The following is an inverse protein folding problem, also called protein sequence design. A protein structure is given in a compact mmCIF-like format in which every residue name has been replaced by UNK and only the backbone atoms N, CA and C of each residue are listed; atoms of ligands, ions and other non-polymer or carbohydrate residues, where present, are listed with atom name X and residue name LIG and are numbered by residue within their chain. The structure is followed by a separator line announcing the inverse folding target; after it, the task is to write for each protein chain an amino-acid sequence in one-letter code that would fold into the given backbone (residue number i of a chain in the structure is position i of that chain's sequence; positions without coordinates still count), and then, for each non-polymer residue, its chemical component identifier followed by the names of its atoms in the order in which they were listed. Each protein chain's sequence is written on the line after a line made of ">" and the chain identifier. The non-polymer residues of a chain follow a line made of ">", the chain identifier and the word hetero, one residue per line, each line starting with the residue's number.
data_IF_203147485668
#
_entry.id   IF_203147485668
#
_cell.length_a   1.000
_cell.length_b   1.000
_cell.length_c   1.000
_cell.angle_alpha   90.00
_cell.angle_beta   90.00
_cell.angle_gamma   90.00
#
_symmetry.space_group_name_H-M   'P 1'
#
loop_
_entity.id
_entity.type
_entity.pdbx_description
1 polymer ?
#
# COMPACT_ATOMS: atom_id res chain seq x y z
N UNK A 1 -30.46 35.23 14.36
CA UNK A 1 -31.82 34.28 14.24
C UNK A 1 -31.23 33.65 12.61
N UNK A 2 -31.43 32.57 12.56
CA UNK A 2 -31.66 31.09 10.82
C UNK A 2 -30.54 31.85 10.15
N UNK A 3 -29.61 31.12 9.88
CA UNK A 3 -30.26 30.44 8.43
C UNK A 3 -28.95 29.36 8.33
N UNK A 4 -29.43 27.90 8.04
CA UNK A 4 -29.12 26.84 7.51
C UNK A 4 -27.66 26.45 7.60
N UNK A 5 -28.12 25.22 7.98
CA UNK A 5 -27.84 23.68 8.28
C UNK A 5 -28.17 23.35 7.23
N UNK A 6 -27.45 22.50 6.34
CA UNK A 6 -27.98 21.45 5.23
C UNK A 6 -26.75 21.38 4.52
N UNK A 7 -26.51 20.32 4.40
CA UNK A 7 -25.35 19.01 3.63
C UNK A 7 -25.16 18.05 4.18
N UNK A 8 -26.00 16.95 4.96
CA UNK A 8 -25.97 16.19 5.09
C UNK A 8 -26.94 14.72 3.93
N UNK A 9 -26.09 13.28 3.53
CA UNK A 9 -26.34 12.94 2.78
C UNK A 9 -26.25 13.10 1.45
N UNK A 10 -25.03 12.34 0.51
CA UNK A 10 -25.06 11.37 -0.66
C UNK A 10 -23.55 10.87 -0.43
N UNK A 11 -24.65 9.46 -0.45
CA UNK A 11 -24.14 8.20 -1.29
C UNK A 11 -22.53 7.20 -0.69
N UNK A 12 -23.23 6.44 -0.31
CA UNK A 12 -22.61 5.12 -0.14
C UNK A 12 -22.92 4.50 -1.12
N UNK A 13 -21.81 3.70 -2.15
CA UNK A 13 -22.07 2.67 -3.08
C UNK A 13 -20.26 2.57 -3.02
N UNK A 14 -20.39 1.36 -2.23
CA UNK A 14 -19.68 0.59 -1.93
C UNK A 14 -19.92 -0.81 -3.32
N UNK A 15 -18.53 -0.65 -4.40
CA UNK A 15 -18.29 -1.75 -5.30
C UNK A 15 -17.78 -2.59 -4.67
N UNK A 16 -18.58 -3.81 -4.37
CA UNK A 16 -17.98 -5.44 -3.55
C UNK A 16 -17.42 -6.27 -5.02
N UNK A 17 -16.14 -6.08 -5.26
CA UNK A 17 -15.57 -7.17 -6.33
C UNK A 17 -14.91 -8.40 -5.44
N UNK A 18 -16.13 -9.34 -5.79
CA UNK A 18 -15.81 -10.47 -5.03
C UNK A 18 -15.35 -11.17 -5.99
N UNK A 19 -13.50 -12.00 -5.86
CA UNK A 19 -13.11 -12.84 -6.22
C UNK A 19 -13.18 -13.61 -6.68
N UNK A 20 -13.78 -14.85 -8.05
CA UNK A 20 -14.13 -15.70 -8.60
C UNK A 20 -13.04 -16.60 -8.68
N UNK A 21 -12.58 -17.65 -7.90
CA UNK A 21 -12.08 -18.88 -7.80
C UNK A 21 -12.73 -19.62 -8.76
N UNK A 22 -11.47 -19.91 -9.86
CA UNK A 22 -11.93 -20.48 -10.96
C UNK A 22 -11.90 -21.90 -10.27
N UNK A 23 -12.71 -22.83 -10.05
CA UNK A 23 -12.85 -24.60 -9.84
C UNK A 23 -12.78 -25.42 -11.31
N UNK A 24 -11.80 -25.88 -11.38
CA UNK A 24 -11.56 -26.93 -12.07
C UNK A 24 -12.54 -27.98 -11.99
N UNK A 25 -13.71 -27.98 -12.48
CA UNK A 25 -14.50 -29.62 -12.23
C UNK A 25 -14.78 -30.40 -13.71
N UNK A 26 -13.43 -30.88 -13.56
CA UNK A 26 -13.84 -32.47 -15.03
C UNK A 26 -14.65 -32.84 -14.25
N UNK A 27 -15.79 -32.88 -14.77
CA UNK A 27 -16.92 -34.33 -14.38
C UNK A 27 -17.32 -35.11 -15.87
N UNK A 28 -16.60 -35.83 -16.20
CA UNK A 28 -17.34 -37.20 -17.61
C UNK A 28 -18.63 -37.35 -17.45
N UNK A 29 -19.64 -37.15 -18.46
CA UNK A 29 -21.04 -37.53 -17.56
C UNK A 29 -21.39 -38.38 -19.44
N UNK A 30 -21.35 -39.52 -19.66
CA UNK A 30 -21.73 -40.22 -20.54
C UNK A 30 -23.08 -40.29 -21.51
N UNK A 31 -23.53 -39.93 -22.40
CA UNK A 31 -24.83 -40.41 -23.17
C UNK A 31 -25.65 -39.31 -23.02
N UNK A 32 -26.06 -38.60 -24.67
CA UNK A 32 -27.31 -38.59 -24.78
C UNK A 32 -27.66 -38.57 -26.33
N UNK A 33 -28.59 -39.44 -26.55
CA UNK A 33 -28.39 -40.07 -28.33
C UNK A 33 -29.63 -39.14 -28.93
N UNK A 34 -29.07 -38.24 -30.11
CA UNK A 34 -29.42 -37.54 -30.73
C UNK A 34 -30.20 -38.31 -31.98
N UNK A 35 -31.54 -38.42 -31.77
CA UNK A 35 -32.08 -39.55 -32.87
C UNK A 35 -32.49 -38.19 -33.98
N UNK A 36 -32.42 -39.14 -34.97
CA UNK A 36 -32.18 -38.85 -36.63
C UNK A 36 -34.21 -38.61 -36.53
N UNK A 37 -34.90 -37.50 -36.82
CA UNK A 37 -36.22 -37.40 -37.53
C UNK A 37 -35.71 -36.11 -38.95
N UNK A 38 -35.70 -36.86 -39.95
CA UNK A 38 -36.71 -36.44 -41.26
C UNK A 38 -37.81 -36.22 -41.00
N UNK A 39 -38.39 -35.19 -41.43
CA UNK A 39 -39.89 -35.01 -41.81
C UNK A 39 -39.31 -33.93 -43.03
N UNK A 40 -39.81 -34.41 -43.87
CA UNK A 40 -40.08 -33.00 -45.39
C UNK A 40 -41.78 -32.24 -45.09
N UNK A 41 -41.23 -31.72 -45.67
CA UNK A 41 -41.97 -30.56 -45.63
C UNK A 41 -42.10 -29.93 -47.16
N UNK A 42 -42.36 -30.27 -47.98
CA UNK A 42 -42.57 -29.68 -49.52
C UNK A 42 -43.56 -28.43 -49.35
N UNK A 43 -43.20 -27.43 -49.65
CA UNK A 43 -44.29 -26.58 -49.67
C UNK A 43 -43.21 -25.44 -50.96
N UNK A 44 -43.49 -25.95 -52.16
CA UNK A 44 -43.73 -25.36 -53.83
C UNK A 44 -44.64 -23.91 -53.73
N UNK A 45 -43.75 -22.53 -53.49
CA UNK A 45 -44.26 -21.57 -54.06
C UNK A 45 -43.63 -21.00 -55.27
N UNK A 46 -43.75 -21.58 -56.13
CA UNK A 46 -43.93 -20.98 -57.03
C UNK A 46 -43.91 -19.15 -57.60
N UNK A 47 -43.04 -18.59 -57.37
CA UNK A 47 -43.49 -16.79 -57.77
C UNK A 47 -41.98 -16.70 -58.55
N UNK A 48 -42.13 -17.11 -60.07
CA UNK A 48 -41.39 -16.87 -61.40
C UNK A 48 -42.41 -15.50 -61.41
N UNK A 49 -41.85 -13.91 -61.44
CA UNK A 49 -41.75 -13.32 -62.05
C UNK A 49 -40.77 -11.89 -62.37
N UNK A 50 -39.47 -12.35 -62.87
CA UNK A 50 -39.16 -11.16 -63.24
C UNK A 50 -37.11 -11.21 -63.24
N UNK A 51 -36.97 -12.30 -64.59
CA UNK A 51 -35.33 -11.88 -64.34
C UNK A 51 -34.91 -10.49 -64.72
N UNK A 52 -34.72 -9.93 -63.60
CA UNK A 52 -33.38 -9.09 -63.90
C UNK A 52 -32.61 -9.95 -63.88
N UNK A 53 -31.56 -9.63 -64.86
CA UNK A 53 -30.19 -10.48 -63.98
C UNK A 53 -29.41 -9.17 -62.98
N UNK A 54 -29.88 -9.13 -62.29
CA UNK A 54 -29.31 -8.20 -60.89
C UNK A 54 -28.27 -9.50 -60.62
N UNK A 55 -27.19 -8.92 -60.51
CA UNK A 55 -25.84 -9.59 -59.90
C UNK A 55 -25.95 -9.76 -58.73
N UNK A 56 -26.04 -11.31 -58.69
CA UNK A 56 -26.27 -11.83 -57.25
C UNK A 56 -25.03 -11.43 -56.13
N UNK A 57 -25.65 -10.36 -55.24
CA UNK A 57 -24.82 -9.82 -54.36
C UNK A 57 -24.10 -11.14 -53.23
N UNK A 58 -22.63 -10.84 -53.62
CA UNK A 58 -21.80 -11.62 -52.89
C UNK A 58 -21.62 -11.36 -51.08
N UNK A 59 -21.93 -10.32 -51.28
CA UNK A 59 -21.83 -9.24 -49.40
C UNK A 59 -22.77 -7.86 -49.67
N UNK A 60 -23.06 -7.73 -48.55
CA UNK A 60 -23.96 -5.86 -48.16
C UNK A 60 -22.67 -4.88 -48.82
N UNK A 61 -22.94 -4.37 -49.84
CA UNK A 61 -22.15 -3.03 -50.34
C UNK A 61 -21.96 -2.14 -48.57
N UNK A 62 -20.79 -1.58 -48.24
CA UNK A 62 -20.00 -0.40 -47.78
C UNK A 62 -19.14 -1.91 -46.36
N UNK A 63 -20.43 -3.19 -46.14
CA UNK A 63 -19.99 -4.07 -44.75
C UNK A 63 -18.46 -4.05 -45.13
N UNK A 64 -17.88 -4.00 -43.87
CA UNK A 64 -16.96 -4.15 -43.14
C UNK A 64 -16.63 -5.61 -42.84
N UNK A 65 -15.48 -6.38 -42.64
CA UNK A 65 -15.13 -7.67 -41.88
C UNK A 65 -13.60 -7.52 -41.62
N UNK A 66 -12.78 -8.12 -40.84
CA UNK A 66 -12.07 -8.73 -40.69
C UNK A 66 -11.50 -9.96 -41.26
N UNK A 67 -10.60 -10.30 -42.24
CA UNK A 67 -10.04 -11.60 -42.80
C UNK A 67 -8.90 -11.97 -42.05
N UNK A 68 -8.23 -11.15 -41.44
CA UNK A 68 -7.33 -11.84 -40.55
C UNK A 68 -6.52 -10.47 -39.22
N UNK A 69 -5.86 -10.45 -38.17
CA UNK A 69 -5.57 -9.69 -37.43
C UNK A 69 -4.92 -8.15 -38.03
N UNK A 70 -4.30 -8.63 -39.50
CA UNK A 70 -3.63 -7.25 -40.67
C UNK A 70 -4.18 -6.72 -41.03
N UNK A 71 -5.86 -6.95 -41.76
CA UNK A 71 -6.10 -6.90 -42.91
C UNK A 71 -7.90 -7.00 -42.37
N UNK A 72 -8.55 -5.41 -43.24
CA UNK A 72 -9.71 -5.33 -43.47
C UNK A 72 -10.34 -5.92 -44.67
N UNK A 73 -11.30 -6.53 -45.01
CA UNK A 73 -11.94 -6.75 -46.25
C UNK A 73 -13.24 -5.66 -46.34
N UNK A 74 -13.35 -4.99 -47.06
CA UNK A 74 -14.70 -4.14 -47.56
C UNK A 74 -15.69 -4.86 -48.51
N UNK A 75 -16.63 -4.51 -48.33
CA UNK A 75 -17.18 -5.19 -49.82
C UNK A 75 -17.41 -4.02 -50.15
N UNK A 76 -17.42 -4.20 -51.97
CA UNK A 76 -17.32 -3.16 -53.15
C UNK A 76 -19.02 -2.54 -52.97
N UNK A 77 -19.00 -1.22 -53.17
CA UNK A 77 -20.24 -0.89 -53.92
C UNK A 77 -21.23 -1.37 -54.36
N UNK A 78 -20.87 -1.74 -54.86
CA UNK A 78 -21.89 -3.03 -56.24
C UNK A 78 -22.04 -4.80 -55.56
N UNK A 79 -21.61 -4.49 -54.51
CA UNK A 79 -21.81 -6.05 -53.87
C UNK A 79 -21.15 -7.01 -54.42
N UNK A 80 -20.54 -7.19 -55.31
CA UNK A 80 -20.13 -8.55 -56.23
C UNK A 80 -18.94 -8.95 -55.64
N UNK A 81 -17.86 -8.00 -54.73
CA UNK A 81 -16.67 -8.42 -54.44
C UNK A 81 -16.65 -8.21 -52.96
N UNK A 82 -15.56 -8.71 -51.94
CA UNK A 82 -14.71 -8.26 -50.96
C UNK A 82 -13.19 -7.55 -51.50
N UNK A 83 -13.02 -6.44 -51.39
CA UNK A 83 -11.68 -6.06 -51.34
C UNK A 83 -10.67 -5.79 -50.13
N UNK A 84 -9.93 -7.09 -49.93
CA UNK A 84 -9.01 -6.99 -48.90
C UNK A 84 -7.51 -5.73 -49.12
N UNK A 85 -7.26 -5.35 -47.40
CA UNK A 85 -6.90 -4.08 -47.89
C UNK A 85 -6.10 -3.73 -46.30
N UNK A 86 -4.80 -3.97 -46.56
CA UNK A 86 -3.87 -4.16 -45.09
C UNK A 86 -4.04 -2.75 -44.28
N UNK A 87 -4.07 -3.50 -42.87
CA UNK A 87 -4.25 -2.26 -41.85
C UNK A 87 -2.73 -1.65 -42.01
N UNK A 88 -3.22 -0.35 -41.10
CA UNK A 88 -1.75 0.53 -41.32
C UNK A 88 -0.53 -0.53 -40.50
N UNK A 89 0.09 -0.11 -40.40
CA UNK A 89 1.84 -0.62 -39.74
C UNK A 89 1.55 -0.14 -38.55
N UNK A 90 1.08 -1.69 -37.23
CA UNK A 90 0.89 -1.35 -36.02
C UNK A 90 -0.57 -1.75 -35.95
N UNK A 91 -1.59 -1.48 -36.62
CA UNK A 91 -3.14 -1.31 -36.26
C UNK A 91 -3.50 -3.21 -36.01
N UNK A 92 -4.22 -2.98 -35.61
CA UNK A 92 -5.56 -4.80 -35.63
C UNK A 92 -6.51 -4.66 -35.97
N UNK A 93 -6.66 -5.77 -36.72
CA UNK A 93 -8.34 -5.68 -37.12
C UNK A 93 -8.98 -5.77 -36.31
N UNK A 94 -10.01 -5.17 -35.32
CA UNK A 94 -11.00 -5.82 -34.38
C UNK A 94 -12.02 -5.12 -34.63
N UNK A 95 -13.39 -5.49 -34.27
CA UNK A 95 -14.55 -5.11 -34.67
C UNK A 95 -15.09 -4.58 -35.90
N UNK A 96 -14.38 -4.82 -37.11
CA UNK A 96 -14.50 -4.67 -38.37
C UNK A 96 -14.00 -3.27 -38.65
N UNK A 97 -13.15 -2.95 -37.74
CA UNK A 97 -11.89 -1.76 -38.24
C UNK A 97 -10.75 -2.16 -37.78
N UNK A 98 -10.18 -1.43 -38.85
CA UNK A 98 -8.38 -1.23 -37.83
C UNK A 98 -7.89 -0.67 -37.21
N UNK A 99 -8.26 -1.29 -35.73
CA UNK A 99 -7.71 -0.18 -34.46
C UNK A 99 -6.03 -0.25 -33.90
N UNK A 100 -5.88 0.80 -33.58
CA UNK A 100 -4.43 1.09 -32.86
C UNK A 100 -4.31 0.00 -31.60
N UNK A 101 -2.86 -0.84 -31.68
CA UNK A 101 -2.80 -1.48 -30.32
C UNK A 101 -3.25 -0.71 -28.77
N UNK A 102 -3.69 -1.43 -28.48
CA UNK A 102 -4.24 -1.04 -26.98
C UNK A 102 -2.76 -0.55 -26.36
N UNK A 103 -2.74 0.31 -25.49
CA UNK A 103 -1.65 0.97 -24.85
C UNK A 103 -1.16 0.28 -23.65
N UNK A 104 -0.02 -0.36 -23.60
CA UNK A 104 0.28 -1.21 -22.75
C UNK A 104 0.50 -0.15 -21.14
N UNK A 105 0.66 0.85 -21.45
CA UNK A 105 0.82 1.69 -20.54
C UNK A 105 0.09 3.13 -20.71
N UNK A 106 -0.30 3.86 -19.63
CA UNK A 106 -0.42 5.32 -19.89
C UNK A 106 0.41 6.24 -20.66
N UNK A 107 0.58 6.82 -21.86
CA UNK A 107 1.43 7.65 -22.53
C UNK A 107 1.52 8.73 -21.56
N UNK A 108 3.25 8.62 -21.51
CA UNK A 108 4.00 9.70 -20.82
C UNK A 108 3.93 9.31 -19.31
N UNK A 109 3.29 8.07 -18.62
CA UNK A 109 3.62 8.49 -17.70
C UNK A 109 4.88 7.85 -16.96
N UNK A 110 5.22 7.83 -15.69
CA UNK A 110 6.48 7.47 -15.68
C UNK A 110 5.97 6.75 -13.76
N UNK A 111 6.70 5.68 -13.48
CA UNK A 111 6.89 4.90 -12.52
C UNK A 111 8.26 4.36 -12.04
N UNK A 112 8.20 4.63 -10.53
CA UNK A 112 9.22 3.85 -9.99
C UNK A 112 9.31 2.56 -10.69
N UNK A 113 10.00 1.46 -10.71
CA UNK A 113 10.16 0.14 -10.88
C UNK A 113 10.76 -0.20 -9.76
N UNK A 114 12.08 0.59 -9.11
CA UNK A 114 12.97 0.12 -7.89
C UNK A 114 13.55 1.52 -7.38
N UNK A 115 14.10 1.72 -6.63
CA UNK A 115 14.44 2.62 -5.49
C UNK A 115 16.04 3.17 -6.74
N UNK A 116 15.97 2.68 -7.90
CA UNK A 116 17.38 2.84 -8.98
C UNK A 116 16.96 3.35 -10.17
N UNK A 117 15.75 2.60 -10.46
CA UNK A 117 15.28 2.47 -11.84
C UNK A 117 13.80 3.11 -12.11
N UNK A 118 13.65 4.03 -13.09
CA UNK A 118 12.53 4.96 -13.39
C UNK A 118 12.38 4.18 -14.63
N UNK A 119 10.93 4.00 -15.01
CA UNK A 119 10.45 3.39 -15.90
C UNK A 119 9.60 4.29 -16.41
N UNK A 120 9.91 4.69 -18.30
CA UNK A 120 8.42 5.83 -18.91
C UNK A 120 7.77 5.11 -19.85
N UNK A 121 6.57 5.76 -19.89
CA UNK A 121 6.11 4.81 -20.53
C UNK A 121 6.38 5.82 -21.89
N UNK A 122 6.59 5.40 -23.18
CA UNK A 122 6.19 6.59 -24.54
C UNK A 122 4.51 7.13 -24.49
N UNK A 123 5.05 8.17 -25.57
CA UNK A 123 3.63 8.71 -26.45
C UNK A 123 2.60 8.09 -26.62
N UNK A 124 2.94 7.07 -27.34
CA UNK A 124 1.82 6.28 -28.13
C UNK A 124 1.80 5.14 -26.88
N UNK A 125 2.23 4.80 -25.60
CA UNK A 125 1.32 4.15 -24.76
C UNK A 125 2.39 2.30 -24.92
N UNK A 126 3.38 2.30 -26.01
CA UNK A 126 3.36 1.09 -26.64
C UNK A 126 4.63 0.32 -26.13
N UNK A 127 5.80 1.16 -25.19
CA UNK A 127 6.14 0.96 -25.10
C UNK A 127 7.19 1.41 -23.69
N UNK A 128 7.92 0.77 -22.37
CA UNK A 128 8.76 1.03 -21.44
C UNK A 128 9.81 1.32 -21.99
N UNK A 129 10.39 2.33 -21.56
CA UNK A 129 11.75 2.50 -21.04
C UNK A 129 12.61 3.11 -19.85
N UNK A 130 13.50 1.58 -18.99
CA UNK A 130 13.74 1.85 -18.17
C UNK A 130 15.62 3.00 -18.07
N UNK A 131 15.32 3.58 -16.89
CA UNK A 131 16.61 4.71 -17.02
C UNK A 131 16.55 4.55 -15.22
N UNK A 132 17.95 4.26 -15.46
CA UNK A 132 18.82 4.16 -13.77
C UNK A 132 19.42 5.63 -13.21
N UNK A 133 18.87 5.34 -12.30
CA UNK A 133 18.73 7.06 -11.32
C UNK A 133 20.26 7.23 -11.36
N UNK A 134 20.99 7.62 -11.85
CA UNK A 134 22.42 7.87 -12.09
C UNK A 134 22.86 9.16 -10.64
N UNK A 135 23.48 8.75 -10.00
CA UNK A 135 24.00 9.57 -8.25
C UNK A 135 22.48 10.12 -7.87
N UNK A 136 21.91 9.12 -8.20
CA UNK A 136 20.27 9.89 -7.11
C UNK A 136 19.35 8.50 -7.14
N UNK A 137 17.90 8.39 -6.66
CA UNK A 137 17.06 7.29 -6.46
C UNK A 137 15.71 7.87 -7.25
N UNK A 138 14.72 6.73 -7.48
CA UNK A 138 13.60 6.98 -8.00
C UNK A 138 12.82 7.22 -6.80
N UNK A 139 11.92 8.36 -7.07
CA UNK A 139 11.02 8.87 -5.74
C UNK A 139 9.82 9.47 -6.32
N UNK A 140 8.79 9.06 -6.20
CA UNK A 140 7.48 9.36 -6.88
C UNK A 140 7.41 9.93 -8.00
N UNK A 141 7.81 9.21 -8.88
CA UNK A 141 7.86 9.08 -10.68
C UNK A 141 8.70 9.57 -11.22
N UNK A 142 10.38 10.16 -10.66
CA UNK A 142 11.14 10.94 -10.76
C UNK A 142 12.28 10.16 -10.36
N UNK A 143 13.71 10.53 -11.33
CA UNK A 143 15.06 10.83 -10.60
C UNK A 143 15.01 11.74 -9.49
N UNK A 144 15.91 11.61 -7.77
CA UNK A 144 16.08 12.27 -7.65
C UNK A 144 17.78 12.35 -7.33
N UNK A 145 18.32 13.84 -7.47
CA UNK A 145 20.25 13.86 -7.32
C UNK A 145 19.91 13.36 -5.73
N UNK A 146 21.61 12.58 -5.34
CA UNK A 146 21.55 12.69 -3.78
C UNK A 146 21.78 11.14 -3.27
N UNK A 147 22.33 10.79 -2.35
CA UNK A 147 22.62 9.71 -1.41
C UNK A 147 21.23 9.34 -0.83
N UNK A 148 20.66 8.10 -1.08
CA UNK A 148 19.53 7.03 -0.52
C UNK A 148 19.54 7.37 0.59
N UNK A 149 17.82 6.73 1.12
CA UNK A 149 17.71 6.97 3.10
C UNK A 149 18.57 5.57 3.30
N UNK A 150 19.56 5.89 4.47
CA UNK A 150 20.32 4.87 4.90
C UNK A 150 21.87 6.13 4.51
N UNK A 151 21.72 6.76 4.17
CA UNK A 151 23.45 7.40 3.85
C UNK A 151 23.65 8.57 4.79
N UNK A 152 24.88 8.76 5.33
CA UNK A 152 25.35 9.49 6.09
C UNK A 152 24.75 11.12 5.11
N UNK A 153 24.89 11.96 5.99
CA UNK A 153 24.99 13.71 5.34
C UNK A 153 25.14 14.17 6.18
N UNK A 154 25.67 15.49 5.49
CA UNK A 154 25.70 16.52 6.39
C UNK A 154 24.67 17.57 6.05
N UNK A 155 23.84 17.85 4.92
CA UNK A 155 22.99 19.24 4.92
C UNK A 155 21.70 18.28 4.18
N UNK A 156 20.56 18.51 3.79
CA UNK A 156 19.46 18.03 3.24
C UNK A 156 19.49 18.00 1.61
N UNK A 157 20.71 18.90 1.23
CA UNK A 157 20.73 18.70 -0.20
C UNK A 157 22.00 17.40 -0.86
N UNK A 158 22.54 16.87 0.58
CA UNK A 158 22.82 15.66 0.62
C UNK A 158 22.66 14.40 0.08
N UNK A 159 21.16 14.35 0.32
CA UNK A 159 19.91 13.86 0.21
C UNK A 159 19.27 13.90 -0.65
N UNK A 160 18.64 12.63 -1.30
CA UNK A 160 17.71 12.77 -2.52
C UNK A 160 16.30 12.85 -1.98
N UNK A 161 16.07 12.57 -0.96
CA UNK A 161 14.83 13.27 -0.30
C UNK A 161 15.24 14.45 -0.11
N UNK A 162 15.81 15.07 0.14
CA UNK A 162 16.01 16.50 0.30
C UNK A 162 16.11 16.67 1.61
N UNK A 163 16.16 15.66 2.94
CA UNK A 163 15.62 16.04 4.28
C UNK A 163 17.29 15.18 4.77
N UNK A 164 17.97 15.84 5.15
CA UNK A 164 19.16 15.53 6.12
C UNK A 164 18.49 15.62 7.98
N UNK A 165 18.42 14.33 8.59
CA UNK A 165 17.98 14.17 10.08
C UNK A 165 18.90 14.44 10.81
N UNK A 166 19.22 15.58 11.79
CA UNK A 166 20.45 16.37 12.70
C UNK A 166 20.75 14.89 13.33
N UNK A 167 21.61 13.67 13.48
CA UNK A 167 22.32 13.42 13.92
C UNK A 167 23.86 13.42 14.23
N UNK A 168 24.47 12.25 15.68
CA UNK A 168 25.68 13.00 15.33
C UNK A 168 26.85 12.86 14.02
N UNK A 169 26.18 12.03 12.85
CA UNK A 169 26.31 11.87 11.37
C UNK A 169 25.62 12.31 10.61
N UNK A 170 24.33 13.03 10.69
CA UNK A 170 23.13 13.23 9.79
C UNK A 170 22.68 11.58 9.12
N UNK A 171 21.79 11.99 8.88
CA UNK A 171 21.28 10.49 8.12
C UNK A 171 19.89 10.87 7.12
N UNK A 172 20.09 10.83 5.72
CA UNK A 172 19.12 10.63 4.51
C UNK A 172 18.02 10.39 4.71
N UNK A 173 17.09 10.93 5.30
CA UNK A 173 15.38 10.50 4.73
C UNK A 173 14.70 10.94 3.65
N UNK A 174 13.97 10.54 3.20
CA UNK A 174 12.96 11.03 2.25
C UNK A 174 11.48 11.20 3.15
N UNK A 175 11.18 12.82 3.22
CA UNK A 175 9.77 13.38 3.71
C UNK A 175 8.72 12.99 3.02
N UNK A 176 7.23 12.82 3.73
CA UNK A 176 6.07 12.96 3.24
C UNK A 176 5.68 11.44 2.70
N UNK A 177 5.67 10.38 3.91
CA UNK A 177 5.41 9.09 3.91
C UNK A 177 4.00 8.81 3.53
N UNK A 178 3.36 10.06 2.86
CA UNK A 178 1.94 9.40 2.54
C UNK A 178 1.84 8.47 1.96
N UNK A 179 0.58 7.67 2.96
CA UNK A 179 0.47 5.83 3.09
C UNK A 179 0.59 5.64 1.69
N UNK A 180 2.18 4.56 1.45
CA UNK A 180 2.75 3.87 0.71
C UNK A 180 3.87 4.73 -0.20
N UNK A 181 3.89 5.54 -0.29
CA UNK A 181 5.25 7.04 -0.42
C UNK A 181 6.73 6.61 -0.03
N UNK A 182 6.81 5.13 0.55
CA UNK A 182 8.13 4.58 1.05
C UNK A 182 8.56 3.54 0.36
N UNK A 183 10.21 3.34 -0.03
CA UNK A 183 9.92 1.96 -0.81
C UNK A 183 9.88 0.78 -0.10
N UNK A 184 10.06 -0.03 -0.52
CA UNK A 184 9.62 -1.73 0.07
C UNK A 184 10.64 -1.90 1.23
N UNK A 185 12.24 -1.52 0.99
CA UNK A 185 12.85 -1.42 2.15
C UNK A 185 12.68 -0.32 3.65
N UNK A 186 12.10 0.37 3.38
CA UNK A 186 11.64 1.68 4.64
C UNK A 186 10.59 1.48 5.09
N UNK A 187 10.64 2.07 6.08
CA UNK A 187 9.09 2.21 7.35
C UNK A 187 8.78 3.88 6.95
N UNK A 188 7.71 4.12 6.91
CA UNK A 188 7.20 6.05 7.40
C UNK A 188 6.99 5.69 8.77
N UNK A 189 7.90 6.89 9.08
CA UNK A 189 7.89 6.96 11.02
C UNK A 189 6.93 8.24 11.06
N UNK A 190 5.94 8.20 11.35
CA UNK A 190 4.83 9.32 11.61
C UNK A 190 5.33 10.39 12.93
N UNK A 191 6.06 9.90 13.99
CA UNK A 191 7.04 11.01 14.35
C UNK A 191 8.32 11.51 14.31
N UNK A 192 8.55 12.15 12.88
CA UNK A 192 9.98 12.42 12.55
C UNK A 192 10.97 12.30 13.70
N UNK A 193 11.92 11.78 13.40
CA UNK A 193 13.37 11.24 14.33
C UNK A 193 14.19 12.96 14.53
N UNK A 194 13.46 12.81 15.59
CA UNK A 194 14.40 14.13 16.45
C UNK A 194 13.59 15.08 16.30
N UNK A 195 13.82 16.20 16.11
CA UNK A 195 13.02 17.77 16.02
C UNK A 195 11.73 17.63 15.03
N UNK A 196 12.01 16.65 13.84
CA UNK A 196 11.11 16.76 12.82
C UNK A 196 9.53 16.38 12.84
N UNK A 197 8.65 17.21 12.95
CA UNK A 197 7.28 17.25 12.76
C UNK A 197 7.01 16.78 11.83
N UNK A 198 7.26 16.28 10.89
CA UNK A 198 6.82 15.45 9.36
C UNK A 198 7.07 13.90 9.49
N UNK A 199 6.16 13.09 9.16
CA UNK A 199 6.52 11.95 8.60
C UNK A 199 7.50 11.61 7.68
N UNK A 200 8.62 10.83 7.86
CA UNK A 200 9.58 10.81 6.83
C UNK A 200 9.78 9.16 7.04
N UNK A 201 9.91 8.64 5.00
CA UNK A 201 10.73 7.23 5.16
C UNK A 201 12.20 7.07 5.89
N UNK A 202 12.37 6.13 6.64
CA UNK A 202 13.70 5.27 7.47
C UNK A 202 14.29 4.04 7.45
N UNK A 203 14.80 3.61 6.63
CA UNK A 203 15.28 2.43 6.42
C UNK A 203 14.62 1.59 7.55
N UNK A 204 14.48 0.35 7.11
CA UNK A 204 13.66 -0.73 7.68
C UNK A 204 15.53 -1.72 8.35
N UNK A 205 15.09 -2.22 9.46
CA UNK A 205 16.48 -3.06 10.04
C UNK A 205 17.23 -3.97 9.56
N UNK A 206 17.10 -4.06 8.37
CA UNK A 206 17.39 -5.05 7.31
C UNK A 206 18.76 -4.62 6.96
N UNK A 207 18.47 -3.31 6.43
CA UNK A 207 19.65 -2.30 6.23
C UNK A 207 20.67 -1.52 6.99
N UNK A 208 20.31 -1.67 8.58
CA UNK A 208 20.95 -1.21 9.29
C UNK A 208 22.28 -1.19 9.93
N UNK A 209 23.21 -0.51 9.05
CA UNK A 209 24.67 -0.86 8.86
C UNK A 209 25.58 0.51 9.49
N UNK A 210 24.66 1.49 9.32
CA UNK A 210 25.29 2.89 9.42
C UNK A 210 26.07 3.05 11.41
N UNK A 211 27.12 3.14 10.87
CA UNK A 211 27.79 3.95 13.07
C UNK A 211 26.51 4.58 13.60
N UNK A 212 26.36 4.46 14.76
CA UNK A 212 25.35 5.38 15.41
C UNK A 212 23.91 5.34 15.12
N UNK A 213 23.45 3.95 14.48
CA UNK A 213 22.40 3.37 14.15
C UNK A 213 21.98 1.81 14.37
N UNK A 214 20.80 1.80 15.72
CA UNK A 214 20.26 0.66 15.68
C UNK A 214 19.10 0.22 15.08
N UNK A 215 18.78 -0.93 15.80
CA UNK A 215 17.15 -1.54 14.85
C UNK A 215 16.42 -1.93 16.29
N UNK A 216 15.38 -0.58 16.26
CA UNK A 216 14.15 -0.70 16.98
C UNK A 216 12.96 0.03 16.51
N UNK A 217 11.98 -0.73 17.14
CA UNK A 217 10.51 -0.58 17.03
C UNK A 217 10.39 1.12 17.04
N UNK A 218 9.64 1.77 15.89
CA UNK A 218 9.16 3.09 15.49
C UNK A 218 7.59 2.94 15.16
N UNK A 219 7.00 3.64 15.99
CA UNK A 219 5.31 4.17 15.42
C UNK A 219 5.47 4.42 14.24
N UNK A 220 4.71 4.07 12.93
CA UNK A 220 4.43 3.86 11.82
C UNK A 220 2.56 4.13 11.77
N UNK A 221 1.78 4.95 10.64
CA UNK A 221 0.79 4.98 10.51
C UNK A 221 0.18 3.89 9.41
N UNK A 222 -0.48 3.15 9.18
CA UNK A 222 -1.03 1.95 8.26
C UNK A 222 -1.90 2.75 7.17
N UNK A 223 -2.38 2.06 6.42
CA UNK A 223 -3.18 2.78 5.64
C UNK A 223 -4.50 3.30 5.85
N UNK A 224 -5.08 2.88 7.11
CA UNK A 224 -6.06 3.12 7.68
C UNK A 224 -6.21 3.93 8.52
N UNK A 225 -5.02 4.23 8.63
CA UNK A 225 -4.36 6.05 9.62
C UNK A 225 -4.31 5.28 11.03
N UNK A 226 -4.48 4.36 11.20
CA UNK A 226 -4.34 3.23 12.33
C UNK A 226 -2.95 3.40 12.57
N UNK A 227 -1.98 3.38 13.84
CA UNK A 227 -0.77 3.17 14.55
C UNK A 227 -0.52 1.94 14.92
N UNK A 228 0.47 1.78 13.84
CA UNK A 228 1.36 0.34 13.83
C UNK A 228 3.18 0.51 14.42
N UNK A 229 3.84 -0.52 14.50
CA UNK A 229 5.19 -0.61 15.00
C UNK A 229 5.58 -1.43 14.40
N UNK A 230 7.22 -0.85 13.87
CA UNK A 230 7.45 -1.71 12.84
C UNK A 230 9.03 -1.68 13.39
N UNK A 231 10.00 -2.13 13.20
CA UNK A 231 11.52 -2.05 13.30
C UNK A 231 12.12 -1.66 12.26
N UNK A 232 12.51 -0.43 12.51
CA UNK A 232 13.22 0.45 11.49
C UNK A 232 14.80 0.97 12.61
N UNK A 233 15.29 1.28 11.23
CA UNK A 233 16.92 1.99 11.69
C UNK A 233 16.84 3.39 12.39
N UNK A 234 16.93 3.85 13.23
CA UNK A 234 17.20 5.14 13.80
C UNK A 234 18.54 5.03 14.60
N UNK A 235 18.40 5.95 14.77
CA UNK A 235 19.55 6.96 15.31
C UNK A 235 19.33 7.87 16.92
N UNK A 236 17.66 8.07 16.66
CA UNK A 236 17.88 8.31 18.25
C UNK A 236 18.02 8.39 19.53
N UNK A 237 18.80 8.77 20.12
CA UNK A 237 18.89 8.60 21.72
C UNK A 237 17.40 8.51 22.37
N UNK A 238 16.10 8.63 21.61
CA UNK A 238 15.18 8.19 22.57
C UNK A 238 15.25 6.75 22.67
N UNK A 239 14.76 6.30 23.94
CA UNK A 239 14.18 4.89 24.94
C UNK A 239 13.49 4.57 23.73
N UNK A 240 13.52 3.11 23.70
CA UNK A 240 12.81 2.14 23.72
C UNK A 240 10.83 2.29 24.66
N UNK A 241 10.17 1.23 24.55
CA UNK A 241 8.59 1.44 25.76
C UNK A 241 9.97 0.94 26.84
N UNK A 242 9.26 1.38 27.98
CA UNK A 242 9.71 1.42 29.60
C UNK A 242 10.93 1.45 29.41
N UNK A 243 12.01 2.40 28.92
CA UNK A 243 12.87 2.70 28.76
C UNK A 243 12.53 4.20 29.72
N UNK A 244 13.87 4.46 30.54
CA UNK A 244 13.92 5.98 31.70
C UNK A 244 13.90 7.36 30.62
N UNK A 245 13.11 8.27 31.03
CA UNK A 245 13.36 9.06 30.25
C UNK A 245 13.08 10.32 31.35
N UNK A 246 13.35 12.04 30.57
CA UNK A 246 13.65 12.87 31.25
C UNK A 246 12.00 14.11 30.68
N UNK A 247 11.85 13.40 29.69
CA UNK A 247 10.65 14.04 28.62
C UNK A 247 10.37 13.98 27.76
N UNK A 248 9.63 14.03 26.70
CA UNK A 248 8.87 13.73 25.71
C UNK A 248 9.91 12.79 24.57
N UNK A 249 10.76 14.04 24.38
CA UNK A 249 12.19 13.72 23.11
C UNK A 249 12.85 12.84 23.51
N UNK A 250 13.35 12.52 24.55
CA UNK A 250 13.93 10.96 24.97
C UNK A 250 12.79 9.73 24.36
N UNK A 251 11.73 9.54 24.17
CA UNK A 251 10.86 8.72 24.28
C UNK A 251 10.43 8.39 22.72
N UNK A 252 10.92 7.19 21.93
CA UNK A 252 10.46 6.86 20.45
C UNK A 252 8.74 6.46 20.66
N UNK A 253 8.35 6.48 21.50
CA UNK A 253 6.55 6.19 21.28
C UNK A 253 5.77 7.45 21.82
N UNK A 254 6.89 8.53 21.92
CA UNK A 254 6.78 10.14 21.92
C UNK A 254 6.28 10.63 22.99
N UNK A 255 5.91 9.76 24.33
CA UNK A 255 5.36 10.35 25.53
C UNK A 255 6.33 9.45 26.81
N UNK A 256 6.79 10.61 27.34
CA UNK A 256 7.57 10.09 29.04
C UNK A 256 6.67 10.42 29.79
N UNK A 257 6.27 9.30 30.51
CA UNK A 257 5.77 8.93 31.54
C UNK A 257 5.96 9.57 33.03
N UNK A 258 5.98 11.11 33.78
CA UNK A 258 6.70 11.55 34.76
C UNK A 258 5.97 11.43 36.23
N UNK A 259 4.18 10.80 35.32
CA UNK A 259 3.88 10.82 36.90
C UNK A 259 2.75 9.32 36.90
N UNK A 260 3.00 8.36 37.68
CA UNK A 260 1.98 7.59 37.80
C UNK A 260 0.32 7.97 37.98
N UNK A 261 -0.21 7.07 37.30
CA UNK A 261 -2.02 7.51 37.81
C UNK A 261 -2.23 7.30 39.30
N UNK A 262 -1.66 7.05 39.73
CA UNK A 262 -1.45 7.05 41.50
C UNK A 262 -1.63 8.30 41.94
N UNK A 263 -0.83 9.47 40.34
CA UNK A 263 -0.46 10.37 41.30
C UNK A 263 0.72 11.00 41.93
N UNK A 264 1.71 9.30 42.10
CA UNK A 264 2.63 9.71 42.61
C UNK A 264 3.56 9.93 41.29
N UNK A 265 4.97 11.41 41.69
CA UNK A 265 5.84 11.68 40.84
C UNK A 265 6.70 10.54 40.66
N UNK A 266 7.16 10.27 39.46
CA UNK A 266 8.04 9.38 39.57
C UNK A 266 9.46 10.39 39.08
N UNK A 267 10.38 9.63 39.91
CA UNK A 267 11.71 10.35 40.19
C UNK A 267 12.15 9.30 38.61
N UNK A 268 12.32 10.29 37.92
CA UNK A 268 12.70 9.65 36.09
C UNK A 268 11.80 9.32 35.29
N UNK A 269 11.09 9.78 34.62
CA UNK A 269 9.78 9.51 33.88
C UNK A 269 10.28 8.12 33.06
N UNK A 270 9.15 7.25 32.35
CA UNK A 270 9.76 6.01 31.38
C UNK A 270 8.77 6.21 30.09
N UNK A 271 9.40 6.02 28.93
CA UNK A 271 8.74 5.88 27.96
C UNK A 271 7.70 4.86 27.31
N UNK A 272 6.98 5.46 26.75
CA UNK A 272 5.40 5.07 26.38
C UNK A 272 4.51 5.54 25.23
N UNK A 273 3.53 5.35 25.06
CA UNK A 273 3.24 5.60 23.34
C UNK A 273 1.68 5.66 23.82
N UNK A 274 0.68 6.37 23.57
CA UNK A 274 -1.09 6.19 23.61
C UNK A 274 -0.98 5.02 22.66
N UNK A 275 -2.05 4.45 22.83
CA UNK A 275 -2.62 3.36 21.57
C UNK A 275 -4.14 3.46 22.17
N UNK A 276 -5.08 2.65 21.10
CA UNK A 276 -6.11 2.41 21.13
C UNK A 276 -6.54 0.77 20.94
N UNK A 277 -5.72 0.09 20.23
CA UNK A 277 -5.63 -1.48 20.32
C UNK A 277 -4.11 -2.17 20.68
N UNK A 278 -4.46 -3.31 20.71
CA UNK A 278 -3.05 -4.17 21.15
C UNK A 278 -2.06 -3.75 19.69
N UNK A 279 -2.29 -3.85 18.58
CA UNK A 279 -2.07 -3.56 17.46
C UNK A 279 -0.86 -2.34 17.28
N UNK A 280 -1.54 -1.15 18.40
CA UNK A 280 -0.68 -0.04 18.47
C UNK A 280 0.20 0.01 19.28
N UNK A 281 0.88 -1.49 19.77
CA UNK A 281 2.26 -0.89 20.85
C UNK A 281 3.28 -1.83 19.88
N UNK A 282 4.42 -1.86 20.09
CA UNK A 282 5.43 -2.63 20.12
C UNK A 282 5.41 -4.12 20.41
N UNK A 283 5.86 -5.10 20.01
CA UNK A 283 6.59 -6.32 20.56
C UNK A 283 7.06 -6.06 21.88
N UNK A 284 6.68 -7.27 22.65
CA UNK A 284 6.55 -7.16 24.09
C UNK A 284 6.12 -6.37 25.11
N UNK A 285 5.43 -5.30 24.39
CA UNK A 285 4.00 -4.30 25.05
C UNK A 285 3.12 -4.89 24.92
N UNK A 286 2.33 -3.89 25.63
CA UNK A 286 0.55 -4.36 25.68
C UNK A 286 0.01 -3.10 25.72
N UNK A 287 -1.25 -2.82 24.87
CA UNK A 287 -1.97 -1.30 25.34
C UNK A 287 -3.16 -1.26 26.71
N UNK A 288 -3.07 -0.85 27.13
CA UNK A 288 -3.66 -0.95 28.44
C UNK A 288 -4.50 0.24 28.90
N UNK A 289 -5.56 0.26 29.39
CA UNK A 289 -6.00 1.64 30.41
C UNK A 289 -5.83 1.95 31.62
N UNK A 290 -5.16 3.07 31.58
CA UNK A 290 -5.21 3.70 32.97
C UNK A 290 -6.12 4.65 33.80
N UNK A 291 -6.53 4.29 34.64
CA UNK A 291 -7.89 5.34 35.14
C UNK A 291 -6.98 6.09 35.83
N UNK A 292 -6.78 7.19 35.44
CA UNK A 292 -6.30 8.77 35.75
C UNK A 292 -4.88 9.22 35.04
N UNK A 293 -4.82 8.38 33.94
CA UNK A 293 -3.91 9.25 32.92
C UNK A 293 -4.90 9.72 31.90
N UNK A 294 -5.31 10.80 31.51
CA UNK A 294 -6.10 11.82 30.40
C UNK A 294 -7.04 11.17 30.27
N UNK A 295 -7.84 10.75 30.76
CA UNK A 295 -9.21 10.73 30.43
C UNK A 295 -9.53 8.96 29.89
N UNK A 296 -8.50 8.32 30.62
CA UNK A 296 -8.71 6.45 30.36
C UNK A 296 -8.35 6.52 28.77
N UNK A 297 -7.24 7.16 28.29
CA UNK A 297 -6.59 6.98 27.47
C UNK A 297 -5.41 5.61 26.98
N UNK A 298 -5.83 4.27 26.30
CA UNK A 298 -4.79 3.70 26.59
C UNK A 298 -3.07 3.83 26.08
N UNK A 299 -2.59 3.26 27.15
CA UNK A 299 -0.74 3.38 26.82
C UNK A 299 0.04 1.87 26.66
N UNK A 300 0.95 2.27 25.88
CA UNK A 300 1.53 0.81 26.02
C UNK A 300 2.70 0.88 26.45
N UNK A 301 2.58 -0.92 27.61
CA UNK A 301 3.69 -0.56 28.72
C UNK A 301 4.21 -2.17 28.72
N UNK A 302 5.59 -2.54 28.50
CA UNK A 302 5.98 -3.78 28.58
C UNK A 302 5.36 -4.81 29.52
N UNK A 303 5.02 -5.76 28.70
CA UNK A 303 4.38 -7.18 29.37
C UNK A 303 5.39 -7.54 30.43
N UNK A 304 5.06 -8.20 31.30
CA UNK A 304 5.54 -9.21 32.23
C UNK A 304 6.17 -10.39 31.74
N UNK A 305 7.42 -10.49 32.12
CA UNK A 305 7.80 -11.93 32.11
C UNK A 305 7.23 -13.12 32.80
N UNK A 306 6.97 -14.26 32.04
CA UNK A 306 6.47 -15.14 33.13
C UNK A 306 5.22 -14.92 33.67
N UNK A 307 4.14 -14.82 32.69
CA UNK A 307 3.38 -14.01 33.60
C UNK A 307 1.88 -15.32 34.66
N UNK A 308 2.25 -15.97 34.56
CA UNK A 308 1.85 -17.59 35.24
C UNK A 308 2.45 -18.28 36.09
N UNK A 309 3.42 -18.26 36.51
CA UNK A 309 4.00 -18.91 37.26
C UNK A 309 4.66 -18.66 38.87
N UNK A 310 4.22 -17.47 39.32
CA UNK A 310 4.22 -16.70 40.50
C UNK A 310 5.66 -16.08 40.56
N UNK A 311 6.63 -15.88 39.05
CA UNK A 311 7.70 -15.39 39.24
C UNK A 311 7.90 -14.39 38.25
N UNK A 312 6.74 -13.76 38.39
CA UNK A 312 6.16 -12.74 37.47
C UNK A 312 7.26 -11.52 37.56
N UNK A 313 8.25 -11.26 36.78
CA UNK A 313 8.95 -10.13 36.18
C UNK A 313 9.12 -9.33 35.50
N UNK A 314 9.24 -8.43 36.02
CA UNK A 314 9.87 -7.05 34.55
C UNK A 314 11.24 -7.31 33.65
N UNK A 315 11.19 -7.37 32.69
CA UNK A 315 12.30 -7.13 31.79
C UNK A 315 13.22 -6.84 32.65
N UNK A 316 14.62 -7.46 33.03
CA UNK A 316 15.85 -7.05 33.81
C UNK A 316 16.63 -6.07 33.40
N UNK A 317 16.43 -5.87 31.78
CA UNK A 317 17.37 -4.72 31.47
C UNK A 317 16.76 -3.28 31.79
N UNK A 318 16.48 -3.02 32.84
CA UNK A 318 15.98 -1.81 33.66
C UNK A 318 17.06 -1.62 34.57
N UNK A 319 17.10 -0.35 34.61
CA UNK A 319 18.46 0.23 35.93
C UNK A 319 17.38 0.42 37.21
N UNK A 320 17.92 -0.46 38.24
CA UNK A 320 16.99 -0.62 39.60
C UNK A 320 16.27 0.46 39.90
N UNK A 321 16.51 1.61 39.64
CA UNK A 321 16.58 2.52 40.28
C UNK A 321 14.29 2.95 40.14
N UNK A 322 13.34 1.86 39.72
CA UNK A 322 11.80 2.17 39.47
C UNK A 322 11.00 1.27 40.20
N UNK A 323 10.99 1.42 41.23
CA UNK A 323 9.58 0.58 41.75
C UNK A 323 8.50 -0.46 40.87
N UNK A 324 8.96 -0.81 39.51
CA UNK A 324 8.19 -1.57 38.97
C UNK A 324 8.19 -2.98 39.25
N UNK A 325 6.59 -3.28 39.19
CA UNK A 325 6.12 -4.42 39.35
C UNK A 325 5.48 -4.80 38.75
N UNK A 326 4.61 -6.21 38.32
CA UNK A 326 4.09 -6.60 37.53
C UNK A 326 2.35 -6.84 38.12
N UNK A 327 1.69 -6.01 37.31
CA UNK A 327 0.16 -5.76 37.52
C UNK A 327 -0.62 -6.07 36.68
N UNK A 328 -1.40 -6.93 37.18
CA UNK A 328 -2.64 -7.00 36.21
C UNK A 328 -4.17 -6.30 35.81
N UNK A 329 -3.35 -5.80 34.25
CA UNK A 329 -4.67 -4.42 34.03
C UNK A 329 -5.44 -5.04 32.96
N UNK A 330 -6.47 -4.68 32.88
CA UNK A 330 -7.42 -4.76 31.33
C UNK A 330 -7.08 -3.89 30.06
N UNK A 331 -6.84 -4.75 29.35
CA UNK A 331 -6.30 -4.14 27.84
C UNK A 331 -7.68 -3.32 27.46
N UNK A 332 -6.87 -2.19 26.68
CA UNK A 332 -7.73 -1.08 26.20
C UNK A 332 -8.92 -1.41 25.35
N UNK A 333 -8.75 -2.81 24.46
CA UNK A 333 -9.98 -3.16 23.68
C UNK A 333 -10.55 -4.24 24.37
N UNK A 334 -10.72 -4.20 25.70
CA UNK A 334 -11.49 -5.40 26.67
C UNK A 334 -11.62 -6.52 26.65
N UNK A 335 -10.12 -6.92 25.92
CA UNK A 335 -9.82 -8.33 25.85
C UNK A 335 -9.19 -9.05 26.82
N UNK A 336 -8.99 -10.22 26.99
CA UNK A 336 -8.52 -10.87 28.27
C UNK A 336 -7.45 -10.23 29.21
N UNK A 337 -7.68 -9.88 30.89
CA UNK A 337 -6.16 -9.33 31.70
C UNK A 337 -5.14 -9.80 31.72
N UNK A 338 -4.24 -8.80 31.07
CA UNK A 338 -2.65 -8.95 30.75
C UNK A 338 -2.09 -8.61 31.99
N UNK A 339 -0.49 -9.37 32.17
CA UNK A 339 0.46 -9.09 33.38
C UNK A 339 1.50 -7.85 32.33
N UNK A 340 1.24 -6.53 33.28
CA UNK A 340 2.32 -5.42 32.30
C UNK A 340 2.73 -4.90 33.69
N UNK A 341 4.14 -4.54 33.10
CA UNK A 341 5.11 -3.52 33.68
C UNK A 341 4.47 -2.40 34.40
N UNK A 342 4.97 -1.88 35.66
CA UNK A 342 3.94 -1.24 35.89
C UNK A 342 4.53 -0.25 37.29
N UNK A 343 4.58 0.99 37.70
CA UNK A 343 4.89 1.79 38.39
C UNK A 343 3.98 1.60 40.14
N UNK A 344 4.39 1.32 41.29
CA UNK A 344 3.44 1.24 42.06
C UNK A 344 3.56 2.51 42.60
#
# INVERSE_FOLDING_TARGET
>A
MNTVLKFLALSLLLFSCAEGSVVDRDTNAPGDTVTDSTAADTSVLDLDTGSDPGTELICSPGVSLCSDATHLEVCTADGTSLVKTACPDGYTCVGHQCEPPEPFCVANSATCKDTQTLARCSPGGQTVTETACTNGRCLVDHCTSGAATGAPCSAGADCAGGVCLPESAGYCSTPSCEVNGCAPTEVCSVKGLGSASTPSCILGCSGCSGAGFHCASVPTIDAQGAQVWFDACTSLAGGPIGAACTDDTGCMGGLCLLTSPSTKVIDGGYCSSRCTTQSGCPTGSACVTTAGYQGGTGLCLLKCINPGDGTKACPAERPETFDIACFTKAPADGGTVLSVCFQN
#
